data_IF_564790091887
#
_entry.id   IF_564790091887
#
_cell.length_a   1.000
_cell.length_b   1.000
_cell.length_c   1.000
_cell.angle_alpha   90.00
_cell.angle_beta   90.00
_cell.angle_gamma   90.00
#
_symmetry.space_group_name_H-M   'P 1'
#
loop_
_entity.id
_entity.type
_entity.pdbx_description
1 polymer ?
#
# COMPACT_ATOMS: atom_id res chain seq x y z
N UNK A 1 3.89 -6.21 23.29
CA UNK A 1 3.27 -4.98 22.76
C UNK A 1 3.84 -4.70 21.26
N UNK A 2 3.05 -4.62 20.64
CA UNK A 2 3.61 -4.22 18.91
C UNK A 2 3.61 -2.50 19.34
N UNK A 3 5.05 -2.44 18.16
CA UNK A 3 5.77 -1.12 17.71
C UNK A 3 4.52 -0.13 17.68
N UNK A 4 4.59 1.04 18.62
CA UNK A 4 3.35 2.09 17.71
C UNK A 4 3.32 2.63 16.00
N UNK A 5 2.80 2.22 15.12
CA UNK A 5 3.14 2.42 13.82
C UNK A 5 3.21 3.57 13.58
N UNK A 6 4.57 3.96 13.15
CA UNK A 6 4.98 5.31 12.45
C UNK A 6 4.23 5.32 11.54
N UNK A 7 3.70 7.50 10.78
CA UNK A 7 3.01 7.23 9.59
C UNK A 7 4.09 7.25 8.65
N UNK A 8 5.33 6.53 8.45
CA UNK A 8 5.79 5.90 7.25
C UNK A 8 5.41 4.71 6.97
N UNK A 9 5.40 3.68 8.46
CA UNK A 9 5.29 2.34 8.13
C UNK A 9 4.06 1.73 7.97
N UNK A 10 2.80 3.19 8.28
CA UNK A 10 1.67 2.49 8.63
C UNK A 10 1.22 2.96 6.39
N UNK A 11 1.61 4.34 5.73
CA UNK A 11 1.81 4.44 4.58
C UNK A 11 2.50 3.79 3.54
N UNK A 12 3.80 2.43 4.13
CA UNK A 12 4.86 1.64 3.36
C UNK A 12 3.34 0.31 3.52
N UNK A 13 2.59 0.03 4.54
CA UNK A 13 2.03 -1.31 4.78
C UNK A 13 0.66 -1.15 3.49
N UNK A 14 -0.31 0.43 3.71
CA UNK A 14 -1.36 0.51 2.77
C UNK A 14 -0.68 0.63 1.31
N UNK A 15 0.61 1.10 0.86
CA UNK A 15 0.91 0.65 -0.53
C UNK A 15 1.17 -0.78 -1.30
N UNK A 16 1.50 -1.60 -0.13
CA UNK A 16 2.39 -3.10 -0.41
C UNK A 16 0.54 -3.51 -0.56
N UNK A 17 -0.26 -3.86 0.66
CA UNK A 17 -1.66 -4.10 0.36
C UNK A 17 -2.51 -3.64 -0.97
N UNK A 18 -2.45 -2.47 -0.99
CA UNK A 18 -3.16 -1.81 -2.66
C UNK A 18 -2.58 -2.47 -4.08
N UNK A 19 -1.30 -2.91 -3.76
CA UNK A 19 -0.56 -3.44 -4.50
C UNK A 19 -1.02 -4.60 -4.71
N UNK A 20 -0.78 -5.12 -3.77
CA UNK A 20 -1.64 -6.84 -3.78
C UNK A 20 -2.84 -7.46 -3.91
N UNK A 21 -3.70 -6.37 -3.61
CA UNK A 21 -4.81 -6.35 -4.32
C UNK A 21 -5.66 -6.13 -5.22
N UNK A 22 -4.85 -5.09 -6.00
CA UNK A 22 -4.85 -4.63 -7.18
C UNK A 22 -3.97 -5.94 -8.22
N UNK A 23 -2.65 -6.61 -8.03
CA UNK A 23 -2.66 -7.78 -8.73
C UNK A 23 -3.71 -9.56 -8.22
N UNK A 24 -4.20 -9.40 -7.20
CA UNK A 24 -5.23 -10.59 -6.94
C UNK A 24 -6.21 -10.39 -8.08
N UNK A 25 -6.67 -9.04 -8.30
CA UNK A 25 -7.63 -8.83 -9.09
C UNK A 25 -7.21 -9.09 -10.46
N UNK A 26 -6.22 -8.72 -11.01
CA UNK A 26 -5.36 -8.76 -12.49
C UNK A 26 -5.34 -7.24 -13.23
N UNK A 27 -5.85 -6.15 -11.91
CA UNK A 27 -5.37 -5.23 -12.32
C UNK A 27 -4.35 -4.57 -12.67
N UNK A 28 -4.30 -3.73 -13.77
CA UNK A 28 -3.12 -2.70 -14.18
C UNK A 28 -3.45 -1.54 -13.19
N UNK A 29 -1.80 -1.02 -12.87
CA UNK A 29 -1.96 0.12 -12.10
C UNK A 29 -3.14 1.36 -12.75
N UNK A 30 -2.89 2.00 -14.13
CA UNK A 30 -4.23 2.33 -14.87
C UNK A 30 -5.43 2.48 -14.58
N UNK A 31 -5.93 0.71 -14.68
CA UNK A 31 -7.21 0.17 -14.01
C UNK A 31 -7.46 0.39 -12.44
N UNK A 32 -6.42 0.53 -11.88
CA UNK A 32 -6.84 0.86 -10.38
C UNK A 32 -6.85 2.46 -10.32
N UNK A 33 -6.08 3.62 -11.52
CA UNK A 33 -6.47 4.46 -11.08
C UNK A 33 -8.06 5.21 -11.50
N UNK A 34 -8.29 4.50 -12.22
CA UNK A 34 -9.29 4.34 -13.02
C UNK A 34 -10.82 4.60 -12.61
N UNK A 35 -10.81 3.34 -11.26
CA UNK A 35 -11.58 3.10 -10.35
C UNK A 35 -11.71 4.12 -9.30
N UNK A 36 -10.34 4.51 -8.88
CA UNK A 36 -10.39 5.98 -7.90
C UNK A 36 -10.99 6.81 -8.78
N UNK A 37 -10.54 7.22 -9.85
CA UNK A 37 -10.84 8.56 -10.46
C UNK A 37 -12.21 8.69 -10.88
N UNK A 38 -13.55 7.56 -10.54
CA UNK A 38 -13.85 7.59 -10.59
C UNK A 38 -15.27 8.24 -9.43
N UNK A 39 -14.51 8.53 -8.27
CA UNK A 39 -14.98 8.62 -6.78
C UNK A 39 -14.22 10.29 -6.94
N UNK A 40 -13.01 9.92 -6.96
CA UNK A 40 -12.23 11.55 -6.84
C UNK A 40 -11.06 11.84 -8.14
N UNK A 41 -12.06 12.08 -8.95
CA UNK A 41 -11.26 12.88 -10.55
C UNK A 41 -9.49 13.29 -10.49
N UNK A 42 -8.99 13.74 -9.19
CA UNK A 42 -7.87 14.44 -9.06
C UNK A 42 -6.81 13.01 -9.24
N UNK A 43 -7.51 12.13 -8.99
CA UNK A 43 -6.52 10.74 -8.86
C UNK A 43 -5.71 10.47 -10.26
N UNK A 44 -4.87 10.38 -10.56
CA UNK A 44 -4.34 9.87 -12.24
C UNK A 44 -3.68 8.53 -11.64
N UNK A 45 -3.19 8.14 -12.43
CA UNK A 45 -2.43 6.84 -13.59
C UNK A 45 -0.79 7.14 -12.68
N UNK A 46 -0.23 8.16 -12.78
CA UNK A 46 0.99 8.67 -12.43
C UNK A 46 0.53 8.31 -10.93
N UNK A 47 -0.10 8.95 -10.31
CA UNK A 47 -0.15 9.51 -8.93
C UNK A 47 -0.19 7.90 -8.24
N UNK A 48 -0.80 6.68 -8.55
CA UNK A 48 -0.91 5.47 -8.20
C UNK A 48 0.21 4.93 -8.27
N UNK A 49 1.16 4.93 -9.81
CA UNK A 49 2.55 4.88 -10.07
C UNK A 49 2.97 5.39 -8.81
N UNK A 50 3.29 6.68 -8.74
CA UNK A 50 4.60 7.54 -7.77
C UNK A 50 4.36 6.26 -6.09
N UNK A 51 3.20 5.77 -5.93
CA UNK A 51 2.86 5.50 -4.69
C UNK A 51 3.72 4.04 -4.77
N UNK A 52 3.20 3.32 -5.84
CA UNK A 52 3.41 1.81 -5.97
C UNK A 52 5.18 1.59 -5.94
N UNK A 53 5.64 2.81 -6.20
CA UNK A 53 7.03 2.45 -7.00
C UNK A 53 7.96 3.37 -5.80
N UNK A 54 7.56 4.22 -4.73
CA UNK A 54 8.11 4.55 -3.58
C UNK A 54 8.51 5.85 -3.84
N UNK A 55 8.25 6.51 -4.88
CA UNK A 55 8.81 8.17 -5.00
C UNK A 55 8.12 8.84 -4.36
N UNK A 56 6.48 8.42 -4.04
CA UNK A 56 5.74 8.98 -3.45
C UNK A 56 5.74 8.39 -1.74
N UNK A 57 6.13 8.50 -0.90
CA UNK A 57 6.09 7.39 0.59
C UNK A 57 4.88 7.83 1.13
N UNK A 58 4.06 8.51 1.23
CA UNK A 58 3.33 9.03 2.04
C UNK A 58 2.00 8.86 1.36
N UNK A 59 0.97 7.80 2.25
CA UNK A 59 -0.60 7.85 1.70
C UNK A 59 -1.41 9.06 2.74
N UNK A 60 -2.70 9.46 1.87
CA UNK A 60 -3.09 10.69 3.28
C UNK A 60 -4.67 9.73 3.42
N UNK A 61 -4.92 10.29 4.41
CA UNK A 61 -6.34 9.70 4.88
C UNK A 61 -7.52 9.20 4.04
N UNK A 62 -7.79 10.28 3.01
CA UNK A 62 -7.96 10.75 1.58
C UNK A 62 -8.07 9.43 0.43
N UNK A 63 -6.56 9.37 0.44
CA UNK A 63 -6.77 8.35 -0.40
C UNK A 63 -6.79 6.64 0.37
N UNK A 64 -6.43 6.85 1.33
CA UNK A 64 -6.26 5.53 1.92
C UNK A 64 -7.95 4.90 2.38
N UNK A 65 -9.06 5.99 2.62
CA UNK A 65 -10.38 5.95 2.52
C UNK A 65 -11.05 5.77 1.03
N UNK A 66 -10.45 5.82 -0.22
CA UNK A 66 -10.89 5.54 -1.35
C UNK A 66 -10.50 4.24 -2.15
N UNK A 67 -9.16 3.64 -1.43
CA UNK A 67 -8.48 2.28 -1.67
C UNK A 67 -9.82 1.67 -1.28
N UNK A 68 -9.90 1.91 0.61
CA UNK A 68 -10.91 1.19 1.21
C UNK A 68 -12.24 0.76 0.54
N UNK A 69 -12.81 1.92 -0.44
CA UNK A 69 -13.57 1.71 -1.09
C UNK A 69 -13.56 1.25 -2.09
N UNK A 70 -12.69 1.59 -3.06
CA UNK A 70 -12.97 0.60 -4.27
C UNK A 70 -12.10 -0.96 -4.09
N UNK A 71 -11.23 -1.16 -3.32
CA UNK A 71 -11.32 -2.26 -2.91
C UNK A 71 -12.30 -3.40 -1.66
N UNK A 72 -13.54 -2.41 -1.56
CA UNK A 72 -14.58 -3.50 -0.87
C UNK A 72 -13.89 -3.95 0.58
N UNK A 73 -12.75 -2.85 1.06
CA UNK A 73 -12.40 -3.88 1.92
C UNK A 73 -12.28 -2.65 3.62
N UNK A 74 -11.90 -3.03 4.35
CA UNK A 74 -12.05 -1.57 5.49
C UNK A 74 -10.67 -0.80 5.58
N UNK A 75 -10.22 0.15 6.27
CA UNK A 75 -9.32 0.54 6.50
C UNK A 75 -8.18 0.08 7.29
N UNK A 76 -9.11 -1.01 8.49
CA UNK A 76 -8.15 -1.89 9.57
C UNK A 76 -7.30 -2.76 8.36
N UNK A 77 -8.17 -3.26 7.61
CA UNK A 77 -7.55 -4.20 6.77
C UNK A 77 -6.21 -3.88 6.04
N UNK A 78 -6.63 -2.65 5.22
CA UNK A 78 -5.72 -1.84 4.33
C UNK A 78 -4.01 -1.54 5.34
N UNK A 79 -4.46 -1.36 6.92
CA UNK A 79 -3.39 -0.70 7.76
C UNK A 79 -2.35 -2.09 8.42
N UNK A 80 -3.45 -2.61 8.74
CA UNK A 80 -3.10 -4.10 9.21
C UNK A 80 -2.11 -5.04 8.40
N UNK A 81 -2.37 -5.06 7.28
CA UNK A 81 -1.65 -5.73 6.30
C UNK A 81 0.18 -5.93 6.66
N UNK A 82 0.16 -7.29 7.33
CA UNK A 82 1.46 -7.74 7.25
C UNK A 82 2.15 -8.51 5.92
N UNK A 83 3.32 -8.71 5.92
CA UNK A 83 3.85 -8.93 4.56
C UNK A 83 3.93 -11.00 4.97
N UNK A 84 3.53 -11.44 4.34
CA UNK A 84 3.37 -12.79 4.12
C UNK A 84 4.76 -13.72 4.24
N UNK A 85 5.97 -12.91 3.49
CA UNK A 85 6.87 -13.26 3.15
C UNK A 85 8.01 -13.35 5.02
N UNK A 86 8.22 -11.83 5.19
CA UNK A 86 9.27 -11.38 5.87
C UNK A 86 8.68 -11.51 7.66
N UNK A 87 7.08 -11.05 8.07
CA UNK A 87 6.33 -10.90 8.87
C UNK A 87 7.10 -9.18 9.53
N UNK A 88 7.26 -8.95 8.72
CA UNK A 88 8.04 -7.25 9.50
C UNK A 88 9.43 -7.70 10.46
N UNK A 89 10.32 -8.86 9.89
CA UNK A 89 11.21 -9.33 10.37
C UNK A 89 12.12 -10.22 9.48
N UNK A 90 12.83 -9.33 8.48
CA UNK A 90 13.54 -10.05 7.35
C UNK A 90 15.23 -10.67 8.55
N UNK A 91 15.84 -11.31 7.85
CA UNK A 91 17.29 -11.81 8.46
C UNK A 91 17.99 -10.78 8.45
N UNK A 92 18.46 -10.72 9.57
CA UNK A 92 19.69 -9.16 10.12
C UNK A 92 20.84 -8.79 8.71
N UNK A 93 20.69 -7.73 8.02
CA UNK A 93 21.73 -7.67 7.03
C UNK A 93 20.93 -8.10 5.61
N UNK A 94 19.97 -8.48 6.01
CA UNK A 94 18.92 -8.71 4.64
C UNK A 94 17.49 -7.47 4.40
N UNK A 95 17.14 -7.67 3.16
CA UNK A 95 15.95 -6.38 2.46
C UNK A 95 15.05 -7.75 2.18
N UNK A 96 14.03 -7.81 2.39
CA UNK A 96 13.07 -8.67 2.08
C UNK A 96 12.59 -8.02 0.55
N UNK A 97 12.87 -9.26 -0.51
CA UNK A 97 12.66 -8.67 -1.78
C UNK A 97 10.97 -8.07 -2.21
N UNK A 98 10.02 -8.98 -0.68
CA UNK A 98 8.72 -8.70 -1.56
C UNK A 98 7.97 -7.38 -0.91
N UNK A 99 8.36 -7.02 0.42
CA UNK A 99 7.83 -5.47 0.65
C UNK A 99 9.29 -4.64 0.95
N UNK A 100 10.38 -5.03 1.01
CA UNK A 100 11.41 -4.03 0.73
C UNK A 100 11.90 -3.35 2.61
N UNK A 101 11.41 -3.96 3.79
CA UNK A 101 11.80 -4.36 4.62
C UNK A 101 12.85 -4.49 5.15
N UNK A 102 13.89 -3.57 6.07
CA UNK A 102 15.04 -4.18 6.14
C UNK A 102 15.25 -4.18 7.64
N UNK A 103 16.20 -4.93 8.42
CA UNK A 103 16.87 -5.05 9.73
C UNK A 103 18.11 -4.60 9.70
N UNK A 104 18.46 -3.57 10.22
CA UNK A 104 19.93 -3.23 10.60
C UNK A 104 20.36 -3.76 11.26
#
# INVERSE_FOLDING_TARGET
MAAPLTNTEASKRTVHRMRDLRKARGWSVRVLAQHLAKINPDITEDSVYNLESGRRRAVTIDEAVLLAEVFETTLDDLLSWECSACHGAPPAGFKCLHCGTALA
#
